data_IF_694206027496
#
_entry.id   IF_694206027496
#
_cell.length_a   1.000
_cell.length_b   1.000
_cell.length_c   1.000
_cell.angle_alpha   90.00
_cell.angle_beta   90.00
_cell.angle_gamma   90.00
#
_symmetry.space_group_name_H-M   'P 1'
#
loop_
_entity.id
_entity.type
_entity.pdbx_description
1 polymer ?
#
# COMPACT_ATOMS: atom_id res chain seq x y z
N UNK A 1 -11.76 14.39 -4.63
CA UNK A 1 -11.40 13.28 -5.18
C UNK A 1 -11.02 12.18 -4.34
N UNK A 2 -12.09 11.49 -3.79
CA UNK A 2 -11.89 10.58 -2.60
C UNK A 2 -9.98 9.78 -2.97
N UNK A 3 -9.29 10.40 -2.48
CA UNK A 3 -8.14 9.49 -2.38
C UNK A 3 -8.43 8.64 -1.35
N UNK A 4 -8.22 7.59 -2.33
CA UNK A 4 -7.93 6.20 -1.38
C UNK A 4 -6.90 5.89 -0.32
N UNK A 5 -7.12 5.43 0.90
CA UNK A 5 -5.98 5.47 2.03
C UNK A 5 -5.10 4.47 1.14
N UNK A 6 -3.84 5.03 1.33
CA UNK A 6 -2.53 4.06 1.55
C UNK A 6 -2.15 3.09 2.20
N UNK A 7 -1.69 1.43 1.93
CA UNK A 7 -1.27 1.05 3.14
C UNK A 7 0.09 0.00 2.65
N UNK A 8 0.93 -0.59 3.77
CA UNK A 8 1.63 -1.63 3.48
C UNK A 8 0.60 -2.76 3.93
N UNK A 9 1.10 -3.50 2.00
CA UNK A 9 0.43 -5.10 2.56
C UNK A 9 1.57 -5.86 2.69
N UNK A 10 1.51 -6.86 3.77
CA UNK A 10 2.08 -7.99 3.77
C UNK A 10 2.16 -9.19 3.40
N UNK A 11 2.57 -10.00 2.50
CA UNK A 11 1.52 -10.94 2.01
C UNK A 11 3.15 -11.88 1.63
N UNK A 12 3.11 -13.52 1.55
CA UNK A 12 4.22 -14.21 1.38
C UNK A 12 5.58 -13.97 1.13
N UNK A 13 5.48 -13.01 2.41
CA UNK A 13 7.02 -12.20 2.79
C UNK A 13 7.40 -10.97 1.79
N UNK A 14 6.52 -10.37 1.35
CA UNK A 14 6.74 -9.36 0.55
C UNK A 14 5.95 -7.67 1.14
N UNK A 15 6.45 -6.97 0.88
CA UNK A 15 5.71 -5.53 1.31
C UNK A 15 5.52 -4.93 0.05
N UNK A 16 4.15 -4.91 0.09
CA UNK A 16 3.59 -3.93 -1.43
C UNK A 16 2.82 -2.57 -0.64
N UNK A 17 3.47 -1.55 -0.67
CA UNK A 17 2.46 -0.07 -0.80
C UNK A 17 0.93 -0.46 -2.13
N UNK A 18 -0.07 -0.14 -1.59
CA UNK A 18 -1.06 -0.09 -2.05
C UNK A 18 -2.47 0.86 -1.98
N UNK A 19 -3.42 1.10 -2.44
CA UNK A 19 -4.21 1.82 -2.49
C UNK A 19 -5.51 1.20 -2.49
N UNK A 20 -6.16 1.52 -1.52
CA UNK A 20 -7.57 1.07 -1.26
C UNK A 20 -8.12 2.05 -1.90
N UNK A 21 -9.27 1.80 -2.85
CA UNK A 21 -10.33 2.43 -3.70
C UNK A 21 -11.45 2.08 -3.21
N UNK A 22 -12.60 3.03 -3.24
CA UNK A 22 -13.89 2.39 -2.75
C UNK A 22 -14.50 2.33 -4.56
N UNK A 23 -15.18 1.20 -4.46
CA UNK A 23 -15.91 0.36 -5.62
C UNK A 23 -17.29 0.10 -5.25
N UNK A 24 -18.48 0.96 -5.91
CA UNK A 24 -19.83 1.08 -6.09
C UNK A 24 -20.06 1.04 -4.16
N UNK A 25 -21.23 0.88 -4.00
CA UNK A 25 -21.75 1.31 -2.32
C UNK A 25 -20.97 0.43 -1.41
N UNK A 26 -20.76 -0.65 -1.66
CA UNK A 26 -19.88 -1.42 -0.14
C UNK A 26 -18.55 -2.21 -0.53
N UNK A 27 -17.68 -2.31 -1.68
CA UNK A 27 -16.82 -2.94 -2.38
C UNK A 27 -15.34 -1.68 -1.95
N UNK A 28 -14.67 -2.47 -2.09
CA UNK A 28 -13.38 -1.81 -1.66
C UNK A 28 -12.17 -2.72 -2.41
N UNK A 29 -11.75 -2.03 -3.74
CA UNK A 29 -10.68 -2.64 -4.31
C UNK A 29 -9.30 -2.14 -3.94
N UNK A 30 -8.22 -3.08 -3.95
CA UNK A 30 -6.84 -3.15 -3.64
C UNK A 30 -6.01 -2.65 -4.94
N UNK A 31 -5.14 -1.64 -5.18
CA UNK A 31 -4.33 -1.31 -6.42
C UNK A 31 -3.02 -1.29 -5.42
N UNK A 32 -2.32 -2.47 -6.14
CA UNK A 32 -0.70 -2.28 -5.73
C UNK A 32 -0.07 -1.10 -6.67
N UNK A 33 0.78 -0.56 -6.22
CA UNK A 33 2.01 0.91 -6.66
C UNK A 33 2.54 0.16 -7.85
N UNK A 34 2.70 0.99 -8.99
CA UNK A 34 3.21 -0.01 -10.26
C UNK A 34 5.06 -0.26 -9.66
N UNK A 35 5.44 1.24 -8.87
CA UNK A 35 6.35 0.64 -8.45
C UNK A 35 6.72 0.22 -6.88
N UNK A 36 5.83 -0.66 -6.65
CA UNK A 36 5.41 -0.81 -5.18
C UNK A 36 7.18 -2.05 -5.30
N UNK A 37 7.63 -2.48 -6.05
CA UNK A 37 9.04 -3.88 -5.92
C UNK A 37 9.96 -3.04 -5.45
N UNK A 38 10.37 -1.41 -5.89
CA UNK A 38 11.04 -0.05 -5.78
C UNK A 38 10.98 -0.41 -4.47
N UNK A 39 9.59 0.37 -3.79
CA UNK A 39 9.47 0.39 -2.44
C UNK A 39 9.41 -0.43 -1.18
N UNK A 40 9.67 -1.34 -1.94
CA UNK A 40 9.40 -3.05 -0.87
C UNK A 40 10.60 -2.40 -0.02
N UNK A 41 11.50 -2.54 -0.04
CA UNK A 41 12.67 -2.23 0.72
C UNK A 41 12.41 -1.11 1.76
N UNK A 42 11.79 -0.05 0.96
CA UNK A 42 11.62 1.00 2.10
C UNK A 42 10.27 0.78 3.22
N UNK A 43 9.39 -0.23 2.46
CA UNK A 43 8.25 -0.43 3.62
C UNK A 43 8.88 -1.44 4.34
N UNK A 44 9.61 -2.33 4.58
CA UNK A 44 10.16 -3.23 5.21
C UNK A 44 11.17 -2.73 6.54
N UNK A 45 11.22 -1.73 6.07
CA UNK A 45 12.30 -0.49 7.12
C UNK A 45 10.79 0.55 7.59
N UNK A 46 10.28 0.69 7.19
CA UNK A 46 9.04 1.32 8.21
C UNK A 46 8.51 0.39 8.93
N UNK A 47 8.10 -0.52 8.63
CA UNK A 47 7.34 -1.50 9.21
C UNK A 47 8.25 -2.35 10.29
N UNK A 48 9.84 -2.67 9.74
CA UNK A 48 10.74 -2.82 10.65
C UNK A 48 10.80 -2.27 12.40
N UNK A 49 10.93 -0.57 11.57
CA UNK A 49 10.44 0.57 12.86
C UNK A 49 9.46 0.07 14.12
N UNK A 50 8.21 -0.23 13.42
CA UNK A 50 7.13 -0.84 14.31
C UNK A 50 6.90 -2.03 14.73
N UNK A 51 8.25 -3.19 14.99
CA UNK A 51 8.33 -4.19 15.15
C UNK A 51 7.75 -5.44 14.16
N UNK A 52 7.78 -4.78 12.95
CA UNK A 52 6.87 -5.78 12.01
C UNK A 52 8.03 -6.58 11.15
N UNK A 53 7.94 -7.84 11.03
CA UNK A 53 9.09 -8.14 10.32
C UNK A 53 7.99 -9.49 9.14
N UNK A 54 8.88 -9.92 8.07
CA UNK A 54 8.97 -10.67 7.02
C UNK A 54 7.58 -11.75 7.07
N UNK A 55 7.65 -12.44 8.35
CA UNK A 55 6.70 -13.32 8.43
C UNK A 55 4.92 -13.02 8.99
N UNK A 56 5.03 -11.55 9.51
CA UNK A 56 3.77 -10.71 9.57
C UNK A 56 3.00 -11.32 8.26
N UNK A 57 1.19 -11.43 8.09
CA UNK A 57 0.78 -11.24 7.37
C UNK A 57 -0.42 -9.53 7.45
N UNK A 58 -0.56 -8.91 6.88
CA UNK A 58 -1.44 -8.01 7.21
C UNK A 58 -1.53 -6.69 5.99
N UNK A 59 -2.44 -5.30 6.87
CA UNK A 59 -2.21 -4.83 6.01
C UNK A 59 -1.79 -3.30 6.84
N UNK A 60 -0.96 -2.27 6.65
CA UNK A 60 -0.48 -1.60 8.07
C UNK A 60 -0.80 -0.14 6.88
N UNK A 61 -0.71 0.50 8.38
CA UNK A 61 -0.93 2.42 7.81
C UNK A 61 0.64 2.75 6.64
N UNK A 62 0.74 2.77 5.86
CA UNK A 62 1.45 3.42 5.17
C UNK A 62 1.81 4.65 5.72
N UNK A 63 3.11 5.60 5.81
CA UNK A 63 3.64 6.41 6.17
C UNK A 63 3.54 7.75 5.12
N UNK A 64 3.04 8.70 5.13
CA UNK A 64 2.80 9.78 4.56
C UNK A 64 4.17 9.87 3.35
N UNK A 65 5.60 9.82 3.72
CA UNK A 65 6.70 10.54 3.11
C UNK A 65 6.67 9.09 1.96
N UNK A 66 6.46 7.58 2.48
CA UNK A 66 6.22 6.71 1.51
C UNK A 66 5.19 6.50 0.77
N UNK A 67 3.78 6.89 1.22
CA UNK A 67 2.64 7.18 0.26
C UNK A 67 2.84 7.95 -0.96
N UNK A 68 3.29 9.09 -0.75
CA UNK A 68 4.29 10.01 -1.41
C UNK A 68 5.18 9.44 -3.03
N UNK A 69 5.89 8.86 -2.79
CA UNK A 69 6.59 7.91 -3.44
C UNK A 69 6.16 6.79 -4.27
N UNK A 70 4.51 6.71 -4.01
CA UNK A 70 3.97 5.40 -4.87
C UNK A 70 3.13 5.86 -5.91
N UNK A 71 3.30 5.14 -6.69
CA UNK A 71 2.59 5.14 -7.94
C UNK A 71 1.50 4.61 -8.56
N UNK A 72 0.71 5.03 -8.65
CA UNK A 72 -0.80 4.61 -9.28
C UNK A 72 -1.24 5.25 -10.47
N UNK A 73 -1.86 3.75 -11.26
CA UNK A 73 -2.48 4.73 -12.24
C UNK A 73 -3.55 5.55 -11.63
N UNK A 74 -3.67 6.31 -12.35
CA UNK A 74 -5.31 7.96 -12.42
C UNK A 74 -6.03 7.02 -12.66
N UNK A 75 -7.19 7.17 -11.57
CA UNK A 75 -8.49 6.69 -11.63
C UNK A 75 -9.42 6.96 -12.93
N UNK A 76 -9.50 6.45 -13.95
CA UNK A 76 -10.56 7.23 -14.98
C UNK A 76 -11.70 6.88 -14.25
N UNK A 77 -12.22 7.84 -14.61
CA UNK A 77 -13.86 8.12 -14.13
C UNK A 77 -14.73 6.84 -14.56
N UNK A 78 -15.13 5.96 -13.28
CA UNK A 78 -15.71 4.82 -13.68
C UNK A 78 -17.21 5.65 -13.77
#
# INVERSE_FOLDING_TARGET
>A
MRTGQIFIDVRHGHALVSRYLPFGREAVTWEAARNARELEASAWIVLGRSGITPQHKGHYCCPTDLAAQAEFEPIQHL
#
